data_IF_873950206951
#
_entry.id   IF_873950206951
#
_cell.length_a   1.000
_cell.length_b   1.000
_cell.length_c   1.000
_cell.angle_alpha   90.00
_cell.angle_beta   90.00
_cell.angle_gamma   90.00
#
_symmetry.space_group_name_H-M   'P 1'
#
loop_
_entity.id
_entity.type
_entity.pdbx_description
1 polymer ?
#
# COMPACT_ATOMS: atom_id res chain seq x y z
N UNK A 1 12.64 -32.58 -21.39
CA UNK A 1 12.22 -31.82 -22.76
C UNK A 1 10.50 -31.47 -23.20
N UNK A 2 10.21 -30.24 -22.68
CA UNK A 2 8.98 -29.43 -22.94
C UNK A 2 9.23 -28.46 -23.44
N UNK A 3 8.62 -28.23 -24.84
CA UNK A 3 8.47 -27.00 -25.14
C UNK A 3 8.01 -25.71 -24.38
N UNK A 4 8.54 -24.53 -24.35
CA UNK A 4 8.00 -23.36 -23.75
C UNK A 4 7.66 -22.52 -24.87
N UNK A 5 6.56 -22.38 -25.19
CA UNK A 5 5.62 -21.37 -26.18
C UNK A 5 5.93 -19.98 -26.18
N UNK A 6 7.08 -19.59 -26.17
CA UNK A 6 7.02 -17.88 -26.37
C UNK A 6 6.84 -17.30 -27.70
N UNK A 7 5.30 -17.05 -27.68
CA UNK A 7 4.85 -16.16 -28.67
C UNK A 7 5.16 -14.72 -28.48
N UNK A 8 5.75 -14.15 -29.23
CA UNK A 8 6.42 -12.87 -29.08
C UNK A 8 5.62 -11.83 -30.27
N UNK A 9 4.68 -11.37 -30.40
CA UNK A 9 4.15 -10.93 -31.45
C UNK A 9 4.29 -9.52 -31.25
N UNK A 10 5.55 -8.90 -32.18
CA UNK A 10 5.92 -7.81 -32.34
C UNK A 10 5.46 -6.77 -33.32
N UNK A 11 4.05 -5.85 -32.88
CA UNK A 11 3.73 -4.85 -33.74
C UNK A 11 4.02 -3.33 -33.35
N UNK A 12 4.71 -3.53 -34.64
CA UNK A 12 5.33 -1.99 -34.60
C UNK A 12 4.96 -0.97 -35.44
N UNK A 13 4.01 -0.16 -34.30
CA UNK A 13 3.48 1.33 -34.76
C UNK A 13 4.82 2.13 -34.41
N UNK A 14 4.93 3.03 -35.65
CA UNK A 14 5.94 4.08 -35.47
C UNK A 14 5.60 5.51 -35.07
N UNK A 15 4.37 5.11 -34.74
CA UNK A 15 3.74 7.21 -34.71
C UNK A 15 3.39 7.03 -32.91
N UNK A 16 4.52 7.60 -31.75
CA UNK A 16 4.63 8.09 -30.62
C UNK A 16 5.58 7.89 -29.97
N UNK A 17 5.81 8.61 -29.15
CA UNK A 17 7.01 8.67 -28.29
C UNK A 17 6.64 8.65 -26.99
N UNK A 18 6.42 7.63 -26.48
CA UNK A 18 5.99 6.76 -25.09
C UNK A 18 6.14 5.44 -25.06
N UNK A 19 7.11 5.40 -24.49
CA UNK A 19 8.00 4.17 -23.48
C UNK A 19 7.09 4.02 -22.55
N UNK A 20 5.93 3.58 -22.56
CA UNK A 20 5.20 2.95 -21.27
C UNK A 20 5.70 1.37 -21.27
N UNK A 21 7.06 1.45 -20.64
CA UNK A 21 7.49 0.60 -19.93
C UNK A 21 7.15 -0.10 -19.01
N UNK A 22 5.93 -1.10 -19.03
CA UNK A 22 4.92 -2.22 -17.79
C UNK A 22 5.56 -3.63 -18.12
N UNK A 23 7.05 -3.93 -17.61
CA UNK A 23 6.97 -5.19 -17.17
C UNK A 23 6.74 -4.84 -15.56
N UNK A 24 5.27 -5.48 -15.53
CA UNK A 24 5.29 -5.99 -14.42
C UNK A 24 5.69 -7.60 -14.42
N UNK A 25 6.81 -7.89 -13.37
CA UNK A 25 7.06 -9.21 -12.94
C UNK A 25 6.48 -9.67 -12.03
N UNK A 26 5.47 -10.67 -12.19
CA UNK A 26 4.63 -10.72 -11.26
C UNK A 26 5.88 -11.64 -10.03
N UNK A 27 6.30 -11.40 -8.46
CA UNK A 27 7.34 -12.17 -8.28
C UNK A 27 5.89 -13.46 -8.09
N UNK A 28 6.23 -14.59 -8.19
CA UNK A 28 5.85 -15.94 -8.23
C UNK A 28 6.63 -16.63 -7.03
N UNK A 29 6.58 -16.11 -6.09
CA UNK A 29 7.09 -16.45 -4.69
C UNK A 29 6.34 -15.74 -3.71
N UNK A 30 4.95 -16.56 -3.00
CA UNK A 30 4.73 -15.62 -1.73
C UNK A 30 5.44 -15.91 -0.55
N UNK A 31 6.24 -15.19 -0.34
CA UNK A 31 7.15 -14.48 0.54
C UNK A 31 7.30 -13.22 0.75
N UNK A 32 7.11 -12.88 2.16
CA UNK A 32 7.06 -12.16 3.21
C UNK A 32 7.22 -10.76 3.07
N UNK A 33 6.32 -9.81 2.63
CA UNK A 33 5.52 -8.12 3.66
C UNK A 33 5.75 -8.39 4.83
N UNK A 34 5.13 -9.87 5.47
CA UNK A 34 5.22 -10.05 6.66
C UNK A 34 6.13 -10.86 7.13
N UNK A 35 7.63 -10.87 6.64
CA UNK A 35 8.83 -11.32 7.26
C UNK A 35 9.32 -10.03 7.28
N UNK A 36 10.60 -10.71 8.29
CA UNK A 36 11.71 -9.33 9.09
C UNK A 36 11.15 -8.10 9.18
N UNK A 37 10.33 -7.92 10.06
CA UNK A 37 10.12 -6.30 10.11
C UNK A 37 10.82 -5.67 11.05
N UNK A 38 11.79 -4.84 10.61
CA UNK A 38 12.49 -3.81 11.11
C UNK A 38 11.39 -2.80 12.05
N UNK A 39 10.28 -2.34 11.86
CA UNK A 39 8.91 -1.58 12.63
C UNK A 39 9.34 -2.67 14.03
N UNK A 40 8.96 -4.23 14.53
CA UNK A 40 9.05 -4.50 15.15
C UNK A 40 10.18 -4.07 16.32
N UNK A 41 11.21 -4.20 15.48
CA UNK A 41 12.39 -4.27 16.40
C UNK A 41 12.90 -2.75 16.64
N UNK A 42 12.52 -1.57 15.87
CA UNK A 42 12.08 -0.71 16.56
C UNK A 42 11.37 -0.44 17.22
N UNK A 43 10.30 -0.58 17.65
CA UNK A 43 8.91 -0.75 18.37
C UNK A 43 9.26 -1.51 19.60
N UNK A 44 10.54 -2.67 19.91
CA UNK A 44 10.75 -3.10 21.09
C UNK A 44 11.64 -2.66 21.73
N UNK A 45 12.54 -1.48 21.10
CA UNK A 45 13.79 -0.88 21.86
C UNK A 45 13.57 0.78 22.48
N UNK A 46 13.68 0.98 23.50
CA UNK A 46 13.28 2.19 23.66
C UNK A 46 13.98 3.62 23.72
N UNK A 47 15.58 3.14 23.43
CA UNK A 47 16.56 4.09 23.01
C UNK A 47 16.31 4.44 21.57
N UNK A 48 16.22 3.26 20.90
CA UNK A 48 15.98 3.74 19.33
C UNK A 48 14.52 4.74 18.99
N UNK A 49 13.71 3.79 19.61
CA UNK A 49 12.41 4.69 19.44
C UNK A 49 12.60 6.55 19.91
N UNK A 50 13.11 6.34 20.72
CA UNK A 50 13.41 8.07 21.34
C UNK A 50 14.34 8.88 20.06
N UNK A 51 15.43 8.17 19.59
CA UNK A 51 16.33 8.56 18.92
C UNK A 51 15.29 8.76 17.39
N UNK A 52 14.72 7.89 17.26
CA UNK A 52 13.97 7.78 15.79
C UNK A 52 12.87 8.66 15.41
N UNK A 53 11.53 8.52 16.63
CA UNK A 53 10.89 9.35 16.89
C UNK A 53 10.28 11.17 16.40
N UNK A 54 11.34 11.76 16.55
CA UNK A 54 11.71 13.54 16.13
C UNK A 54 11.81 13.45 14.63
N UNK A 55 12.90 12.01 14.57
CA UNK A 55 13.21 12.12 12.84
C UNK A 55 11.63 11.89 11.91
N UNK A 56 11.12 10.87 12.56
CA UNK A 56 9.94 10.65 11.97
C UNK A 56 9.01 11.40 12.18
N UNK A 57 8.44 12.10 13.20
CA UNK A 57 7.80 12.88 12.88
C UNK A 57 7.76 14.25 11.92
N UNK A 58 9.12 14.85 12.05
CA UNK A 58 9.82 15.45 10.98
C UNK A 58 9.30 15.59 9.48
N UNK A 59 9.71 14.18 9.07
CA UNK A 59 9.34 13.43 7.93
C UNK A 59 7.61 13.43 7.97
N UNK A 60 7.11 13.26 8.65
CA UNK A 60 5.66 12.96 8.55
C UNK A 60 5.20 14.81 8.53
N UNK A 61 5.41 14.85 9.05
CA UNK A 61 5.07 16.87 8.60
C UNK A 61 5.91 17.35 7.18
N UNK A 62 6.80 16.60 6.57
CA UNK A 62 7.82 16.80 5.35
C UNK A 62 6.67 16.73 4.11
N UNK A 63 6.06 15.64 4.07
CA UNK A 63 5.44 14.59 3.19
C UNK A 63 4.43 15.51 2.77
N UNK A 64 3.72 16.58 3.83
CA UNK A 64 2.53 17.29 3.34
C UNK A 64 1.20 16.71 3.46
N UNK A 65 1.41 15.81 3.20
CA UNK A 65 -0.16 14.96 3.34
C UNK A 65 -1.42 15.53 3.91
N UNK A 66 -1.07 16.00 5.24
CA UNK A 66 -1.97 16.25 5.76
C UNK A 66 -2.18 17.68 5.67
N UNK A 67 -1.16 18.21 4.42
CA UNK A 67 -1.82 19.85 4.27
C UNK A 67 -3.39 19.99 2.82
N UNK A 68 -3.13 18.47 2.56
CA UNK A 68 -4.00 18.34 1.55
C UNK A 68 -5.01 17.91 2.39
N UNK A 69 -5.63 17.73 3.70
CA UNK A 69 -6.39 17.10 4.09
C UNK A 69 -6.99 15.24 4.15
N UNK A 70 -5.50 14.79 3.74
CA UNK A 70 -5.79 13.41 3.81
C UNK A 70 -4.74 12.86 4.64
N UNK A 71 -5.01 11.18 5.22
CA UNK A 71 -4.58 10.85 6.24
C UNK A 71 -3.57 9.62 5.67
N UNK A 72 -2.82 9.35 6.00
CA UNK A 72 -1.51 8.24 5.53
C UNK A 72 -1.83 7.14 5.00
N UNK A 73 -3.22 6.35 5.17
CA UNK A 73 -3.23 5.33 4.80
C UNK A 73 -4.18 5.83 3.18
N UNK A 74 -4.33 6.81 3.06
CA UNK A 74 -5.09 6.97 1.76
C UNK A 74 -4.12 8.02 0.50
N UNK A 75 -2.65 7.12 0.87
CA UNK A 75 -1.06 7.41 0.10
C UNK A 75 -0.89 5.86 -0.44
N UNK A 76 -1.89 5.04 0.07
CA UNK A 76 -1.58 3.75 0.04
C UNK A 76 -1.78 2.93 -1.79
N UNK A 77 -1.14 2.62 -2.95
CA UNK A 77 -1.39 2.21 -3.97
C UNK A 77 -2.90 1.26 -3.74
N UNK A 78 -3.87 1.87 -4.73
CA UNK A 78 -4.80 1.39 -4.51
C UNK A 78 -5.36 -0.15 -5.72
N UNK A 79 -4.54 0.41 -6.79
CA UNK A 79 -4.27 -1.32 -7.76
C UNK A 79 -3.98 -2.44 -7.51
N UNK A 80 -3.46 -2.27 -6.26
CA UNK A 80 -3.16 -3.25 -5.77
C UNK A 80 -4.46 -4.36 -5.24
N UNK A 81 -5.01 -5.44 -5.89
CA UNK A 81 -6.08 -6.89 -5.23
C UNK A 81 -6.20 -6.83 -3.98
N UNK A 82 -4.98 -6.72 -3.12
CA UNK A 82 -4.83 -6.61 -1.72
C UNK A 82 -5.96 -5.74 -1.00
N UNK A 83 -5.47 -4.43 -1.91
CA UNK A 83 -5.89 -3.09 -1.05
C UNK A 83 -7.05 -2.84 -1.47
N UNK A 84 -7.38 -3.29 -2.77
CA UNK A 84 -9.35 -3.39 -3.52
C UNK A 84 -9.64 -4.10 -2.46
N UNK A 85 -9.59 -5.59 -2.20
CA UNK A 85 -10.29 -6.19 -0.83
C UNK A 85 -10.55 -5.39 0.20
N UNK A 86 -9.77 -4.70 1.18
CA UNK A 86 -9.35 -4.63 1.93
C UNK A 86 -10.49 -3.49 2.17
N UNK A 87 -10.60 -2.22 1.11
CA UNK A 87 -11.51 -1.45 0.82
C UNK A 87 -12.98 -2.16 0.64
N UNK A 88 -13.19 -3.14 0.34
CA UNK A 88 -14.24 -3.71 0.18
C UNK A 88 -14.99 -4.24 1.06
N UNK A 89 -14.05 -4.37 2.44
CA UNK A 89 -14.55 -5.13 4.20
C UNK A 89 -14.72 -3.74 4.34
N UNK A 90 -14.34 -2.53 4.37
CA UNK A 90 -14.66 -0.73 5.37
C UNK A 90 -15.58 -1.03 5.49
N UNK A 91 -15.90 -0.32 6.57
CA UNK A 91 -17.51 0.35 7.11
C UNK A 91 -17.45 1.43 6.05
N UNK A 92 -18.64 1.58 5.18
CA UNK A 92 -19.20 2.28 4.44
C UNK A 92 -19.33 3.87 4.72
N UNK A 93 -19.22 4.42 5.94
CA UNK A 93 -19.11 5.45 6.70
C UNK A 93 -17.70 6.09 6.40
N UNK A 94 -16.68 4.63 6.74
CA UNK A 94 -15.25 5.17 6.17
C UNK A 94 -14.87 5.35 5.00
N UNK A 95 -15.41 4.38 4.19
CA UNK A 95 -15.21 4.13 2.78
C UNK A 95 -15.88 5.73 1.92
N UNK A 96 -17.10 6.16 2.65
CA UNK A 96 -17.47 7.67 1.84
C UNK A 96 -16.49 8.83 2.14
N UNK A 97 -16.15 9.08 4.05
CA UNK A 97 -15.21 9.63 4.48
C UNK A 97 -13.94 9.96 3.98
N UNK A 98 -13.47 8.59 3.36
CA UNK A 98 -12.29 8.28 2.43
C UNK A 98 -12.12 9.01 1.05
N UNK A 99 -13.48 8.99 0.23
CA UNK A 99 -13.62 9.33 -0.92
C UNK A 99 -13.57 11.31 -1.03
N UNK A 100 -14.47 11.50 0.09
CA UNK A 100 -14.45 12.74 0.25
C UNK A 100 -13.22 13.43 -0.06
N UNK A 101 -12.11 12.94 1.09
CA UNK A 101 -10.80 13.25 1.23
C UNK A 101 -10.01 13.29 0.30
N UNK A 102 -10.37 12.30 -0.99
CA UNK A 102 -9.18 11.80 -2.12
C UNK A 102 -10.03 13.39 -3.16
N UNK A 103 -11.17 13.37 -3.14
CA UNK A 103 -11.45 14.18 -4.17
C UNK A 103 -10.96 15.36 -3.91
N UNK A 104 -11.04 15.73 -2.12
CA UNK A 104 -10.55 17.32 -1.95
C UNK A 104 -9.70 17.55 -2.10
N UNK A 105 -8.39 16.96 -2.09
CA UNK A 105 -7.55 16.22 -2.10
C UNK A 105 -6.84 16.57 -3.64
N UNK A 106 -7.33 16.22 -4.64
CA UNK A 106 -7.56 16.06 -6.33
C UNK A 106 -7.83 17.60 -6.40
N UNK A 107 -8.83 18.24 -6.11
CA UNK A 107 -9.34 19.57 -6.44
C UNK A 107 -8.16 20.33 -5.73
N UNK A 108 -7.70 20.30 -4.77
CA UNK A 108 -6.63 21.07 -4.27
C UNK A 108 -5.19 21.12 -4.58
N UNK A 109 -4.97 19.75 -5.27
CA UNK A 109 -4.00 19.86 -6.52
C UNK A 109 -4.08 20.25 -7.71
N UNK A 110 -4.96 20.29 -8.23
CA UNK A 110 -5.37 20.89 -9.68
C UNK A 110 -5.07 22.62 -9.53
N UNK A 111 -5.63 22.84 -8.32
CA UNK A 111 -5.48 24.44 -8.23
C UNK A 111 -4.30 24.77 -7.39
N UNK A 112 -2.76 23.95 -7.56
CA UNK A 112 -1.86 24.31 -6.86
C UNK A 112 -1.85 25.09 -5.88
N UNK A 113 -3.10 24.43 -4.87
CA UNK A 113 -3.07 25.07 -3.10
C UNK A 113 -3.23 24.53 -2.17
N UNK A 114 -2.70 24.88 -1.43
CA UNK A 114 -2.82 23.83 0.05
C UNK A 114 -4.50 24.18 0.80
N UNK A 115 -4.96 23.23 1.91
CA UNK A 115 -6.15 23.86 2.73
C UNK A 115 -5.54 24.99 3.60
N UNK A 116 -6.82 25.46 3.93
CA UNK A 116 -6.11 26.38 4.95
C UNK A 116 -5.93 25.51 6.13
N UNK A 117 -5.34 26.59 6.74
CA UNK A 117 -4.33 25.66 8.21
C UNK A 117 -5.20 24.90 8.98
N UNK A 118 -6.32 25.80 9.00
CA UNK A 118 -7.64 25.48 10.33
C UNK A 118 -8.12 23.77 9.86
N UNK A 119 -8.00 23.34 8.89
CA UNK A 119 -8.53 21.97 8.11
C UNK A 119 -7.54 21.21 7.95
N UNK A 120 -6.16 21.46 8.25
CA UNK A 120 -5.13 20.49 8.02
C UNK A 120 -5.67 19.23 9.12
N UNK A 121 -5.61 18.40 8.70
CA UNK A 121 -5.45 16.93 9.67
C UNK A 121 -4.22 17.08 10.71
N UNK A 122 -5.05 16.97 12.18
CA UNK A 122 -4.02 16.93 13.45
C UNK A 122 -3.72 15.95 13.13
N UNK A 123 -1.76 15.52 13.75
CA UNK A 123 -1.43 14.53 13.97
C UNK A 123 -2.11 13.20 14.77
N UNK A 124 -3.07 13.47 15.67
CA UNK A 124 -3.73 12.79 16.56
C UNK A 124 -4.99 12.03 15.45
N UNK A 125 -5.68 13.17 15.01
CA UNK A 125 -6.65 12.21 13.64
C UNK A 125 -5.72 11.48 12.60
N UNK A 126 -4.62 11.64 12.51
CA UNK A 126 -3.86 10.65 11.10
C UNK A 126 -3.76 8.83 11.69
N UNK A 127 -4.94 8.02 11.86
CA UNK A 127 -5.31 6.99 12.29
C UNK A 127 -4.91 6.17 11.41
N UNK A 128 -4.29 5.00 11.34
CA UNK A 128 -4.30 4.05 10.30
C UNK A 128 -5.50 2.99 10.32
N UNK A 129 -6.10 3.36 9.68
CA UNK A 129 -7.89 2.79 9.65
C UNK A 129 -7.76 1.32 8.37
N UNK A 130 -7.41 1.91 7.15
CA UNK A 130 -7.48 0.96 6.24
C UNK A 130 -5.90 -0.53 6.62
N UNK A 131 -5.18 -0.19 7.40
CA UNK A 131 -3.85 -1.05 7.21
C UNK A 131 -4.18 -2.87 7.81
N UNK A 132 -5.05 -2.61 9.21
CA UNK A 132 -5.53 -3.55 9.57
C UNK A 132 -6.62 -4.48 8.61
N UNK A 133 -7.23 -4.26 7.87
CA UNK A 133 -7.87 -4.65 6.51
C UNK A 133 -6.91 -5.48 5.57
N UNK A 134 -5.70 -4.92 5.47
CA UNK A 134 -5.10 -5.19 4.62
C UNK A 134 -3.69 -6.40 5.30
N UNK A 135 -3.75 -5.81 6.43
CA UNK A 135 -3.12 -7.04 6.79
C UNK A 135 -3.89 -8.38 7.32
N UNK A 136 -5.17 -8.55 7.31
CA UNK A 136 -6.36 -9.92 7.37
C UNK A 136 -6.23 -10.09 5.94
N UNK A 137 -6.24 -9.43 4.99
CA UNK A 137 -6.33 -9.85 3.34
C UNK A 137 -4.61 -10.91 3.30
N UNK A 138 -3.70 -10.06 3.69
CA UNK A 138 -2.19 -10.35 3.55
C UNK A 138 -2.66 -12.13 3.98
N UNK A 139 -2.79 -11.80 5.37
CA UNK A 139 -2.78 -12.82 6.20
C UNK A 139 -3.29 -14.30 5.47
N UNK A 140 -4.52 -13.96 5.05
CA UNK A 140 -5.20 -15.17 4.46
C UNK A 140 -4.80 -15.29 3.01
N UNK A 141 -4.15 -14.91 2.25
CA UNK A 141 -3.54 -14.70 1.49
C UNK A 141 -1.94 -15.92 1.83
N UNK A 142 -0.93 -15.55 2.53
CA UNK A 142 -0.41 -16.06 3.14
C UNK A 142 -0.33 -17.86 3.47
N UNK A 143 -1.56 -17.59 4.52
CA UNK A 143 -2.04 -18.83 5.15
C UNK A 143 -2.82 -19.84 3.69
N UNK A 144 -3.51 -19.45 2.63
CA UNK A 144 -4.11 -20.39 1.64
C UNK A 144 -2.98 -20.67 0.94
N UNK A 145 -1.53 -20.18 0.25
CA UNK A 145 -0.59 -19.90 -0.41
C UNK A 145 -0.11 -21.53 0.74
N UNK A 146 0.31 -21.36 2.06
CA UNK A 146 0.98 -22.47 3.02
C UNK A 146 0.27 -23.66 2.67
N UNK A 147 -1.29 -23.48 2.63
CA UNK A 147 -2.31 -24.81 2.65
C UNK A 147 -1.86 -25.28 1.18
N UNK A 148 -1.79 -24.64 0.10
CA UNK A 148 -1.64 -25.35 -1.03
C UNK A 148 -0.52 -26.09 -1.36
N UNK A 149 0.73 -25.51 -0.68
CA UNK A 149 2.02 -26.34 -0.64
C UNK A 149 2.13 -26.97 0.29
N UNK A 150 0.83 -27.56 0.88
CA UNK A 150 1.22 -29.08 2.03
C UNK A 150 1.67 -30.26 1.53
N UNK A 151 2.70 -30.61 1.51
CA UNK A 151 3.12 -31.86 1.31
C UNK A 151 2.73 -33.25 2.14
N UNK A 152 1.97 -33.97 1.95
CA UNK A 152 1.58 -34.95 3.07
C UNK A 152 2.84 -36.38 2.99
N UNK A 153 3.77 -36.40 4.16
CA UNK A 153 4.43 -37.47 4.09
C UNK A 153 3.58 -38.78 4.61
N UNK A 154 3.11 -39.67 3.72
CA UNK A 154 3.21 -40.96 3.87
C UNK A 154 3.78 -41.72 5.08
N UNK A 155 3.21 -42.10 6.04
CA UNK A 155 4.06 -42.99 7.06
C UNK A 155 3.76 -44.39 6.87
N UNK A 156 5.20 -45.03 6.42
CA UNK A 156 5.33 -46.43 6.34
C UNK A 156 4.51 -47.65 7.46
#
# INVERSE_FOLDING_TARGET
MVLVRTSITFCTRKDLNVAFFTVQEEPKTGAALSGLSLAKYVQSSPALMRVLKPVANAYANATGHRQMGLRYDDLIIEESERVQKAISRLPEKEAYDRAFRLRQASQFSVLHRELPKEQWVPAKEDKRYLTPYVQEVANEETERAAWDTVSVKKGH
#
